data_IF_079836324767
#
_entry.id   IF_079836324767
#
_cell.length_a   1.000
_cell.length_b   1.000
_cell.length_c   1.000
_cell.angle_alpha   90.00
_cell.angle_beta   90.00
_cell.angle_gamma   90.00
#
_symmetry.space_group_name_H-M   'P 1'
#
loop_
_entity.id
_entity.type
_entity.pdbx_description
1 polymer ?
#
# COMPACT_ATOMS: atom_id res chain seq x y z
N UNK A 1 -50.77 23.07 62.48
CA UNK A 1 -50.79 21.90 61.49
C UNK A 1 -50.88 22.82 59.93
N UNK A 2 -49.72 22.59 59.54
CA UNK A 2 -49.50 23.46 57.70
C UNK A 2 -49.93 22.17 57.12
N UNK A 3 -50.65 21.99 55.97
CA UNK A 3 -50.66 21.06 54.86
C UNK A 3 -49.28 21.12 54.22
N UNK A 4 -48.47 20.68 53.67
CA UNK A 4 -48.14 19.45 52.43
C UNK A 4 -47.49 20.63 51.20
N UNK A 5 -46.42 20.06 51.43
CA UNK A 5 -45.07 20.85 50.49
C UNK A 5 -45.71 20.25 48.72
N UNK A 6 -45.83 21.01 47.52
CA UNK A 6 -45.30 20.53 46.28
C UNK A 6 -44.02 20.44 46.24
N UNK A 7 -43.44 19.47 45.78
CA UNK A 7 -42.24 18.75 45.19
C UNK A 7 -42.17 18.58 43.77
N UNK A 8 -41.62 19.70 42.66
CA UNK A 8 -41.99 19.59 41.31
C UNK A 8 -40.80 19.71 41.00
N UNK A 9 -40.40 18.45 40.40
CA UNK A 9 -38.99 17.49 39.85
C UNK A 9 -38.99 17.90 38.25
N UNK A 10 -38.50 18.76 37.86
CA UNK A 10 -37.60 18.34 36.72
C UNK A 10 -36.91 19.66 35.99
N UNK A 11 -35.47 18.93 36.00
CA UNK A 11 -34.08 19.36 35.75
C UNK A 11 -34.28 19.57 34.38
N UNK A 12 -34.65 20.43 33.74
CA UNK A 12 -34.22 20.77 31.98
C UNK A 12 -32.97 21.12 31.95
N UNK A 13 -31.87 20.47 31.74
CA UNK A 13 -30.73 20.63 31.15
C UNK A 13 -30.30 21.41 30.03
N UNK A 14 -30.16 22.42 29.97
CA UNK A 14 -30.01 22.77 28.43
C UNK A 14 -28.70 22.48 27.62
N UNK A 15 -28.81 21.65 26.21
CA UNK A 15 -27.81 21.67 25.47
C UNK A 15 -27.33 22.74 25.32
N UNK A 16 -26.52 23.72 25.87
CA UNK A 16 -25.86 24.57 25.24
C UNK A 16 -24.97 24.47 23.82
N UNK A 17 -25.83 24.31 22.48
CA UNK A 17 -25.50 24.20 21.12
C UNK A 17 -24.65 25.67 21.14
N UNK A 18 -23.14 25.21 21.15
CA UNK A 18 -22.02 26.07 20.83
C UNK A 18 -21.92 26.37 18.82
N UNK A 19 -23.10 27.06 18.64
CA UNK A 19 -23.10 27.18 17.23
C UNK A 19 -22.15 28.41 17.13
N UNK A 20 -20.98 27.77 16.77
CA UNK A 20 -19.60 28.77 16.38
C UNK A 20 -20.23 29.31 14.71
N UNK A 21 -19.97 30.67 14.87
CA UNK A 21 -21.07 31.58 13.79
C UNK A 21 -19.61 31.33 12.72
N UNK A 22 -20.45 31.29 11.80
CA UNK A 22 -20.02 30.99 10.55
C UNK A 22 -18.52 32.07 10.28
N UNK A 23 -18.31 31.71 9.35
CA UNK A 23 -16.46 32.67 9.16
C UNK A 23 -16.56 33.76 8.63
N UNK A 24 -16.68 34.81 8.97
CA UNK A 24 -16.76 36.18 8.77
C UNK A 24 -16.11 36.52 7.27
N UNK A 25 -17.30 36.59 5.98
CA UNK A 25 -16.15 37.18 4.86
C UNK A 25 -15.34 38.03 5.38
N UNK A 26 -14.42 37.67 4.83
CA UNK A 26 -12.93 38.74 4.87
C UNK A 26 -13.54 40.00 3.46
N UNK A 27 -13.33 41.05 4.03
CA UNK A 27 -13.77 42.16 2.44
C UNK A 27 -12.46 41.60 1.99
N UNK A 28 -12.98 42.00 0.65
CA UNK A 28 -12.10 42.15 -1.04
C UNK A 28 -11.04 42.51 -0.94
N UNK A 29 -9.74 42.37 -0.91
CA UNK A 29 -8.44 43.60 -0.77
C UNK A 29 -8.91 44.25 -2.16
N UNK A 30 -8.23 45.88 -2.22
CA UNK A 30 -7.98 46.68 -3.44
C UNK A 30 -7.96 45.97 -4.70
N UNK A 31 -8.84 46.52 -5.72
CA UNK A 31 -8.63 45.29 -6.87
C UNK A 31 -7.73 45.87 -7.56
N UNK A 32 -6.63 44.96 -8.10
CA UNK A 32 -5.22 44.87 -8.58
C UNK A 32 -5.23 45.85 -9.75
N UNK A 33 -4.14 46.81 -9.36
CA UNK A 33 -3.95 47.86 -10.85
C UNK A 33 -4.02 47.42 -11.77
N UNK A 34 -4.61 48.44 -13.09
CA UNK A 34 -4.35 48.00 -14.79
C UNK A 34 -3.31 47.78 -15.05
N UNK A 35 -3.18 46.75 -15.80
CA UNK A 35 -2.16 46.29 -16.93
C UNK A 35 -0.72 47.31 -16.86
N UNK A 36 -1.53 48.82 -17.52
CA UNK A 36 -0.78 49.77 -18.07
C UNK A 36 -0.09 50.44 -16.43
N UNK A 37 -0.69 50.52 -15.30
CA UNK A 37 -0.47 51.00 -14.33
C UNK A 37 0.82 50.40 -13.41
N UNK A 38 0.84 49.01 -13.93
CA UNK A 38 1.99 48.30 -13.13
C UNK A 38 3.21 47.80 -13.66
N UNK A 39 4.12 48.35 -12.79
CA UNK A 39 5.43 47.84 -12.91
C UNK A 39 5.69 47.15 -12.91
N UNK A 40 6.55 46.43 -14.19
CA UNK A 40 6.68 44.83 -14.89
C UNK A 40 7.83 44.87 -13.93
N UNK A 41 8.30 43.82 -13.33
CA UNK A 41 9.06 43.43 -12.61
C UNK A 41 9.65 41.60 -13.52
N UNK A 42 10.39 41.46 -14.32
CA UNK A 42 10.76 40.32 -14.56
C UNK A 42 10.67 38.77 -13.69
N UNK A 43 9.97 37.96 -13.66
CA UNK A 43 10.62 36.91 -12.74
C UNK A 43 12.14 36.35 -13.23
N UNK A 44 12.85 35.50 -11.68
CA UNK A 44 13.67 35.15 -11.64
C UNK A 44 13.98 33.85 -13.13
N UNK A 45 15.11 33.22 -13.92
CA UNK A 45 14.87 32.53 -14.80
C UNK A 45 14.87 31.86 -13.39
N UNK A 46 13.98 30.37 -14.53
CA UNK A 46 13.67 29.15 -13.98
C UNK A 46 15.27 28.44 -13.69
N UNK A 47 15.71 27.57 -12.81
CA UNK A 47 17.31 27.43 -12.60
C UNK A 47 16.89 25.99 -12.49
N UNK A 48 15.78 25.82 -12.08
CA UNK A 48 15.43 24.29 -12.37
C UNK A 48 14.44 23.69 -12.23
N UNK A 49 13.75 22.21 -12.70
CA UNK A 49 12.40 22.64 -13.07
C UNK A 49 11.91 21.53 -11.61
N UNK A 50 11.01 21.72 -11.27
CA UNK A 50 11.08 20.69 -9.60
C UNK A 50 9.90 20.25 -9.96
N UNK A 51 9.66 18.71 -9.81
CA UNK A 51 9.22 17.59 -10.17
C UNK A 51 9.12 16.64 -8.87
N UNK A 52 7.55 17.37 -8.30
CA UNK A 52 7.21 16.27 -7.06
C UNK A 52 6.25 15.01 -7.54
N UNK A 53 6.74 14.15 -7.14
CA UNK A 53 5.90 12.49 -7.00
C UNK A 53 4.98 12.76 -6.04
N UNK A 54 4.13 11.57 -5.65
CA UNK A 54 3.20 11.14 -4.75
C UNK A 54 4.10 10.02 -4.30
N UNK A 55 3.42 10.04 -2.99
CA UNK A 55 4.28 8.55 -2.74
C UNK A 55 3.71 6.98 -3.14
N UNK A 56 2.33 7.44 -3.40
CA UNK A 56 1.76 6.37 -3.72
C UNK A 56 2.43 6.06 -5.33
N UNK A 57 2.53 6.97 -6.30
CA UNK A 57 3.61 6.63 -7.47
C UNK A 57 5.02 6.28 -7.21
N UNK A 58 5.70 6.49 -6.36
CA UNK A 58 6.90 5.90 -5.92
C UNK A 58 6.11 4.56 -5.13
N UNK A 59 5.72 4.11 -4.30
CA UNK A 59 5.04 3.08 -4.14
C UNK A 59 4.77 1.94 -5.12
N UNK A 60 3.83 2.73 -5.86
CA UNK A 60 3.80 2.10 -7.43
C UNK A 60 5.05 1.17 -8.57
N UNK A 61 6.13 2.30 -8.40
CA UNK A 61 6.75 2.00 -8.94
C UNK A 61 8.17 0.91 -8.16
N UNK A 62 8.09 1.16 -7.04
CA UNK A 62 8.83 0.05 -6.28
C UNK A 62 8.26 -1.28 -6.00
N UNK A 63 7.04 -1.33 -6.38
CA UNK A 63 5.83 -2.23 -6.42
C UNK A 63 6.44 -2.99 -7.63
N UNK A 64 6.61 -2.43 -8.55
CA UNK A 64 6.45 -2.53 -10.12
C UNK A 64 8.54 -3.65 -10.11
N UNK A 65 8.88 -2.66 -9.45
CA UNK A 65 10.49 -3.34 -9.72
C UNK A 65 10.53 -4.68 -8.99
N UNK A 66 9.55 -4.83 -7.78
CA UNK A 66 9.54 -6.15 -7.17
C UNK A 66 8.90 -7.33 -7.63
N UNK A 67 7.91 -6.70 -7.90
CA UNK A 67 6.90 -8.45 -8.39
C UNK A 67 6.60 -8.87 -9.74
N UNK A 68 6.70 -7.28 -10.46
CA UNK A 68 6.61 -8.09 -12.12
C UNK A 68 7.68 -8.93 -12.33
N UNK A 69 7.16 -9.97 -13.79
CA UNK A 69 8.50 -10.13 -14.38
C UNK A 69 7.88 -10.01 -15.65
N UNK A 70 9.26 -10.01 -16.30
CA UNK A 70 9.45 -9.68 -18.04
C UNK A 70 9.77 -11.26 -18.56
N UNK A 71 8.61 -11.75 -19.71
CA UNK A 71 9.62 -12.70 -20.26
C UNK A 71 10.51 -12.31 -21.08
N UNK A 72 12.48 -12.85 -21.07
CA UNK A 72 13.17 -12.41 -22.23
C UNK A 72 14.06 -13.64 -22.32
N UNK A 73 13.61 -14.64 -22.71
CA UNK A 73 14.70 -16.29 -22.49
C UNK A 73 16.34 -15.38 -23.34
N UNK A 74 16.26 -14.54 -23.49
CA UNK A 74 17.93 -14.23 -24.70
C UNK A 74 18.59 -13.50 -23.45
N UNK A 75 18.15 -12.96 -22.22
CA UNK A 75 18.85 -12.41 -21.54
C UNK A 75 19.48 -12.99 -20.42
N UNK A 76 20.95 -12.86 -20.25
CA UNK A 76 21.71 -13.67 -18.92
C UNK A 76 21.23 -14.11 -17.64
N UNK A 77 20.23 -12.44 -17.36
CA UNK A 77 19.89 -12.13 -16.15
C UNK A 77 18.47 -12.97 -15.92
N UNK A 78 17.82 -13.37 -17.08
CA UNK A 78 16.80 -14.06 -17.00
C UNK A 78 17.55 -15.69 -16.34
N UNK A 79 16.62 -16.32 -15.08
CA UNK A 79 17.01 -17.71 -14.86
C UNK A 79 16.33 -18.57 -15.65
N UNK A 80 16.60 -19.95 -15.41
CA UNK A 80 15.96 -21.00 -16.67
C UNK A 80 14.71 -20.72 -16.83
N UNK A 81 13.70 -20.17 -16.37
CA UNK A 81 12.37 -19.94 -16.44
C UNK A 81 12.09 -18.74 -17.79
N UNK A 82 13.52 -18.23 -18.02
CA UNK A 82 13.40 -17.08 -19.01
C UNK A 82 12.70 -15.52 -18.77
N UNK A 83 12.40 -15.96 -17.16
CA UNK A 83 11.46 -14.46 -16.68
C UNK A 83 12.39 -13.77 -15.85
N UNK A 84 13.07 -12.55 -16.42
CA UNK A 84 13.26 -11.54 -15.18
C UNK A 84 12.62 -10.72 -14.41
N UNK A 85 13.26 -9.83 -13.22
CA UNK A 85 12.36 -8.54 -12.65
C UNK A 85 13.04 -7.50 -13.73
N UNK A 86 12.11 -6.20 -13.96
CA UNK A 86 12.49 -5.12 -14.73
C UNK A 86 13.56 -4.68 -14.13
N UNK A 87 14.14 -3.95 -15.36
CA UNK A 87 14.80 -3.11 -14.48
C UNK A 87 14.35 -1.57 -14.61
N UNK A 88 15.47 -0.75 -14.10
CA UNK A 88 14.79 0.83 -14.18
C UNK A 88 14.67 1.85 -15.17
N UNK A 89 14.88 1.42 -16.16
CA UNK A 89 15.15 2.01 -17.18
C UNK A 89 13.89 2.05 -18.13
N UNK A 90 12.92 0.52 -17.85
CA UNK A 90 11.80 0.11 -18.38
C UNK A 90 10.39 0.91 -17.28
N UNK A 91 10.99 1.09 -16.31
CA UNK A 91 9.78 1.82 -15.00
C UNK A 91 10.06 3.14 -15.40
N UNK A 92 11.18 3.59 -15.90
CA UNK A 92 11.11 4.87 -16.49
C UNK A 92 10.38 5.44 -17.64
N UNK A 93 10.29 4.48 -18.55
CA UNK A 93 9.29 4.49 -19.43
C UNK A 93 7.96 4.21 -19.09
N UNK A 94 7.76 3.30 -18.21
CA UNK A 94 6.46 3.11 -18.25
C UNK A 94 5.43 4.03 -17.24
N UNK A 95 6.30 4.91 -16.02
CA UNK A 95 6.12 5.60 -15.45
C UNK A 95 6.30 7.43 -15.40
N UNK A 96 6.85 6.99 -16.55
CA UNK A 96 7.55 8.57 -17.07
C UNK A 96 8.29 9.65 -16.37
N UNK A 97 9.07 8.62 -15.42
CA UNK A 97 10.32 9.16 -14.29
C UNK A 97 11.54 8.93 -14.76
N UNK A 98 12.29 10.04 -14.00
CA UNK A 98 13.84 9.91 -14.55
C UNK A 98 14.26 8.53 -13.93
N UNK A 99 15.17 8.25 -15.03
CA UNK A 99 16.38 6.72 -14.02
C UNK A 99 16.35 6.93 -12.48
N UNK A 100 17.44 7.59 -12.97
CA UNK A 100 18.29 8.80 -11.22
C UNK A 100 17.15 8.62 -10.14
N UNK A 101 15.96 8.76 -9.94
CA UNK A 101 15.04 9.68 -9.53
C UNK A 101 14.44 7.70 -8.83
N UNK A 102 14.69 6.95 -9.80
CA UNK A 102 14.05 5.92 -9.04
C UNK A 102 14.75 4.80 -8.76
N UNK A 103 16.28 5.12 -9.71
CA UNK A 103 17.67 4.29 -8.38
C UNK A 103 17.70 4.88 -7.06
N UNK A 104 17.60 6.10 -7.20
CA UNK A 104 17.70 6.57 -5.73
C UNK A 104 16.40 6.24 -4.69
N UNK A 105 15.37 6.09 -5.02
CA UNK A 105 14.00 5.71 -4.63
C UNK A 105 14.32 3.84 -3.85
N UNK A 106 15.03 3.05 -4.91
CA UNK A 106 14.98 1.95 -4.96
C UNK A 106 16.32 1.73 -4.28
N UNK A 107 17.31 2.19 -3.68
CA UNK A 107 18.58 2.40 -2.89
C UNK A 107 17.79 2.95 -1.81
N UNK A 108 17.23 3.83 -1.19
CA UNK A 108 16.04 4.07 -0.13
C UNK A 108 15.05 3.31 0.06
N UNK A 109 14.81 2.43 -0.02
CA UNK A 109 13.29 1.97 -0.29
C UNK A 109 13.48 0.94 1.11
N UNK A 110 14.22 0.41 1.93
CA UNK A 110 14.18 -0.75 3.75
C UNK A 110 14.38 0.99 4.39
N UNK A 111 14.77 2.03 4.47
CA UNK A 111 15.14 3.18 5.32
C UNK A 111 13.80 3.85 5.47
N UNK A 112 12.76 3.73 5.24
CA UNK A 112 11.61 4.38 5.29
C UNK A 112 10.54 2.82 6.49
N UNK A 113 10.59 2.07 6.75
CA UNK A 113 10.09 0.92 7.33
C UNK A 113 9.85 1.53 8.40
N UNK A 114 8.03 1.85 8.75
CA UNK A 114 7.53 1.76 10.32
C UNK A 114 7.10 3.18 10.53
N UNK A 115 6.62 3.95 9.68
CA UNK A 115 5.01 4.88 10.23
C UNK A 115 3.87 4.72 9.50
N UNK A 116 3.42 3.35 9.60
CA UNK A 116 2.48 2.59 10.26
C UNK A 116 2.27 2.49 11.25
N UNK A 117 1.56 2.81 11.99
CA UNK A 117 0.80 2.86 13.25
C UNK A 117 -0.09 1.46 12.94
N UNK A 118 0.03 0.22 12.58
CA UNK A 118 -0.44 -0.59 12.42
C UNK A 118 -0.81 -0.92 13.74
N UNK A 119 -2.33 -0.52 14.24
CA UNK A 119 -2.54 -0.90 16.10
C UNK A 119 -2.45 -2.11 15.87
N UNK A 120 -1.59 -2.88 16.88
CA UNK A 120 -1.14 -4.29 16.90
C UNK A 120 -2.73 -4.76 17.23
N UNK A 121 -3.53 -5.42 16.67
CA UNK A 121 -5.17 -5.88 16.86
C UNK A 121 -4.26 -7.37 17.37
N UNK A 122 -4.11 -7.29 18.41
CA UNK A 122 -4.06 -8.45 19.79
C UNK A 122 -4.98 -9.19 19.50
N UNK A 123 -5.30 -10.38 18.38
CA UNK A 123 -6.45 -10.95 18.31
C UNK A 123 -6.48 -11.67 19.73
N UNK A 124 -7.09 -11.02 20.44
CA UNK A 124 -7.40 -12.01 21.61
C UNK A 124 -6.98 -13.26 21.31
N UNK A 125 -5.94 -14.23 21.66
CA UNK A 125 -6.12 -15.47 21.53
C UNK A 125 -7.46 -16.50 22.45
N UNK A 126 -8.37 -16.21 21.86
CA UNK A 126 -9.39 -18.05 22.14
C UNK A 126 -8.38 -19.00 21.92
N UNK A 127 -8.11 -19.37 23.06
CA UNK A 127 -7.00 -20.33 22.77
C UNK A 127 -7.79 -21.87 22.93
N UNK A 128 -7.64 -22.43 21.86
CA UNK A 128 -8.48 -23.71 21.49
C UNK A 128 -7.38 -24.80 22.16
N UNK A 129 -7.45 -25.16 23.21
CA UNK A 129 -7.08 -26.12 24.31
C UNK A 129 -6.97 -27.16 23.65
N UNK A 130 -5.66 -27.74 23.40
CA UNK A 130 -5.09 -29.45 22.77
C UNK A 130 -5.67 -30.50 23.18
N UNK A 131 -6.98 -30.80 24.21
CA UNK A 131 -7.41 -31.72 24.33
C UNK A 131 -8.19 -32.51 23.79
N UNK A 132 -8.30 -32.56 22.53
CA UNK A 132 -9.79 -32.88 21.91
C UNK A 132 -9.33 -33.74 20.78
N UNK A 133 -8.32 -33.57 20.11
CA UNK A 133 -8.06 -34.45 18.96
C UNK A 133 -7.23 -35.98 19.04
N UNK A 134 -7.57 -36.45 20.07
CA UNK A 134 -7.36 -37.95 20.30
C UNK A 134 -8.43 -38.96 20.31
N UNK A 135 -8.91 -39.22 19.07
CA UNK A 135 -9.65 -40.04 18.87
C UNK A 135 -10.56 -39.84 17.43
N UNK A 136 -9.66 -40.01 16.08
CA UNK A 136 -10.50 -40.57 15.29
C UNK A 136 -9.71 -41.37 14.33
N UNK A 137 -9.77 -43.24 14.64
CA UNK A 137 -9.43 -44.34 14.16
C UNK A 137 -8.03 -44.38 13.03
N UNK A 138 -7.27 -45.41 13.37
CA UNK A 138 -6.99 -46.36 13.04
C UNK A 138 -7.94 -46.61 11.76
N UNK A 139 -7.26 -46.66 9.98
CA UNK A 139 -7.55 -48.60 9.39
C UNK A 139 -6.68 -47.81 8.23
N UNK A 140 -5.72 -48.97 8.19
CA UNK A 140 -4.97 -49.57 7.15
C UNK A 140 -4.47 -48.64 5.78
N UNK A 141 -3.72 -48.16 5.47
CA UNK A 141 -3.42 -49.15 4.01
C UNK A 141 -2.18 -49.06 3.75
N UNK A 142 -1.77 -50.85 4.10
CA UNK A 142 -0.43 -51.00 3.58
C UNK A 142 0.43 -50.67 2.11
N UNK A 143 1.14 -50.78 2.17
CA UNK A 143 2.18 -50.45 0.73
C UNK A 143 1.60 -51.05 -0.42
N UNK A 144 1.43 -50.46 -1.54
CA UNK A 144 1.01 -50.66 -2.93
C UNK A 144 2.18 -50.36 -3.88
N UNK A 145 3.39 -50.94 -3.14
CA UNK A 145 4.82 -50.84 -4.46
C UNK A 145 4.00 -51.84 -5.35
N UNK A 146 4.00 -51.12 -6.52
CA UNK A 146 4.07 -51.35 -8.19
C UNK A 146 5.34 -50.95 -8.57
N UNK A 147 6.42 -51.55 -8.64
CA UNK A 147 7.53 -51.41 -9.29
C UNK A 147 7.28 -52.75 -10.37
N UNK A 148 7.75 -52.63 -11.45
CA UNK A 148 7.84 -53.82 -12.54
C UNK A 148 6.96 -53.15 -13.59
N UNK A 149 7.37 -51.72 -14.05
CA UNK A 149 7.08 -51.67 -15.50
C UNK A 149 8.40 -52.37 -16.54
N UNK A 150 8.76 -53.20 -16.84
CA UNK A 150 9.69 -54.08 -17.53
C UNK A 150 8.97 -53.58 -19.04
N UNK A 151 10.11 -52.36 -19.66
CA UNK A 151 9.45 -52.21 -20.37
C UNK A 151 10.65 -52.88 -21.95
N UNK A 152 10.08 -53.21 -22.79
CA UNK A 152 11.24 -53.58 -24.16
C UNK A 152 12.28 -54.21 -24.05
N UNK A 153 12.65 -55.21 -24.17
CA UNK A 153 13.66 -56.19 -24.62
C UNK A 153 13.28 -56.22 -26.56
N UNK A 154 13.84 -55.40 -26.86
CA UNK A 154 14.19 -55.38 -28.43
C UNK A 154 14.75 -55.92 -29.56
N UNK A 155 14.77 -57.34 -29.28
CA UNK A 155 15.93 -58.08 -29.98
C UNK A 155 15.23 -58.06 -31.70
N UNK A 156 16.24 -57.76 -32.90
CA UNK A 156 15.00 -57.88 -33.97
C UNK A 156 16.14 -56.88 -34.82
N UNK A 157 17.30 -57.26 -35.16
CA UNK A 157 17.66 -57.13 -36.37
C UNK A 157 18.99 -57.85 -36.90
N UNK A 158 18.84 -58.80 -37.76
CA UNK A 158 19.92 -59.22 -39.03
C UNK A 158 18.96 -59.32 -39.83
#
# INVERSE_FOLDING_TARGET
MQPLENIDPTVQGTPEVTTSPPPLKRKKGPKKQRYVDRIYTPSKPVTRVERTYSNQKREAVLMYLTHHKIYDPGNRLSPAGGYRSPFTREASKMFNIPQSTISAWWQGRDKEKFKRDVPSVSCAATDPSPAQLASLSHHDLEGRQMRDASHVDSLGQQ
#
